data_IF_952140436541
#
_entry.id   IF_952140436541
#
_cell.length_a   1.000
_cell.length_b   1.000
_cell.length_c   1.000
_cell.angle_alpha   90.00
_cell.angle_beta   90.00
_cell.angle_gamma   90.00
#
_symmetry.space_group_name_H-M   'P 1'
#
loop_
_entity.id
_entity.type
_entity.pdbx_description
1 polymer ?
#
# COMPACT_ATOMS: atom_id res chain seq x y z
N UNK A 1 6.91 3.70 -15.11
CA UNK A 1 6.54 5.24 -15.30
C UNK A 1 4.90 5.61 -14.98
N UNK A 2 4.32 6.76 -14.55
CA UNK A 2 2.88 6.96 -13.57
C UNK A 2 2.68 8.34 -15.00
N UNK A 3 1.21 8.30 -14.46
CA UNK A 3 0.57 9.42 -15.19
C UNK A 3 -0.04 10.51 -14.47
N UNK A 4 -0.54 11.92 -14.48
CA UNK A 4 -0.05 11.95 -15.98
C UNK A 4 0.77 13.18 -16.15
N UNK A 5 1.73 13.69 -15.33
CA UNK A 5 2.69 14.09 -15.60
C UNK A 5 3.87 13.28 -15.40
N UNK A 6 4.07 12.54 -15.69
CA UNK A 6 5.07 11.14 -15.68
C UNK A 6 6.78 11.48 -14.21
N UNK A 7 5.90 12.32 -13.29
CA UNK A 7 6.76 12.22 -12.47
C UNK A 7 7.77 10.98 -11.65
N UNK A 8 8.94 11.24 -11.51
CA UNK A 8 9.45 10.27 -10.79
C UNK A 8 10.28 10.67 -9.76
N UNK A 9 10.30 9.45 -8.74
CA UNK A 9 11.05 9.61 -7.49
C UNK A 9 10.18 10.62 -6.55
N UNK A 10 11.31 11.76 -5.96
CA UNK A 10 10.88 12.74 -4.43
C UNK A 10 10.02 13.83 -6.05
N UNK A 11 9.99 13.84 -6.92
CA UNK A 11 9.09 14.81 -7.65
C UNK A 11 7.51 14.73 -7.29
N UNK A 12 7.27 13.05 -7.05
CA UNK A 12 6.04 12.64 -6.62
C UNK A 12 5.45 13.17 -5.27
N UNK A 13 4.60 13.81 -4.91
CA UNK A 13 4.41 14.53 -3.22
C UNK A 13 4.49 13.11 -2.18
N UNK A 14 5.48 13.44 -1.02
CA UNK A 14 5.22 12.62 -0.33
C UNK A 14 3.96 11.60 0.48
N UNK A 15 2.34 12.07 0.35
CA UNK A 15 1.41 11.88 0.49
C UNK A 15 1.04 11.03 -0.91
N UNK A 16 1.34 11.61 -2.03
CA UNK A 16 1.21 10.38 -3.50
C UNK A 16 2.19 9.36 -3.53
N UNK A 17 3.35 9.22 -3.14
CA UNK A 17 3.95 8.01 -3.18
C UNK A 17 3.15 7.16 -1.70
N UNK A 18 3.00 7.70 -0.99
CA UNK A 18 2.67 6.88 0.16
C UNK A 18 1.24 6.05 0.04
N UNK A 19 -0.19 7.12 -0.55
CA UNK A 19 -0.96 6.50 -1.41
C UNK A 19 -0.87 5.45 -2.31
N UNK A 20 -0.19 5.68 -3.21
CA UNK A 20 0.27 4.53 -4.31
C UNK A 20 0.63 3.20 -3.60
N UNK A 21 1.31 3.04 -2.36
CA UNK A 21 1.04 2.49 -1.70
C UNK A 21 0.12 0.94 -1.22
N UNK A 22 -0.35 2.23 0.05
CA UNK A 22 -1.89 1.63 0.11
C UNK A 22 -2.73 1.30 -0.88
N UNK A 23 -2.75 2.08 -1.81
CA UNK A 23 -4.03 1.84 -2.75
C UNK A 23 -3.83 0.80 -4.13
N UNK A 24 -2.30 0.20 -4.00
CA UNK A 24 -1.75 -1.00 -4.85
C UNK A 24 -2.03 -2.05 -4.04
N UNK A 25 -1.63 -1.78 -3.02
CA UNK A 25 -1.91 -2.80 -1.99
C UNK A 25 -3.56 -3.52 -1.60
N UNK A 26 -4.56 -2.22 -1.68
CA UNK A 26 -5.90 -2.46 -1.08
C UNK A 26 -6.48 -3.30 -2.39
N UNK A 27 -5.75 -2.64 -4.03
CA UNK A 27 -6.24 -3.01 -5.14
C UNK A 27 -6.05 -4.18 -5.38
N UNK A 28 -4.70 -5.10 -5.21
CA UNK A 28 -4.48 -6.17 -4.99
C UNK A 28 -5.40 -7.11 -3.83
N UNK A 29 -5.45 -6.76 -3.13
CA UNK A 29 -6.14 -7.69 -1.70
C UNK A 29 -7.50 -7.31 -1.42
N UNK A 30 -8.61 -6.19 -2.16
CA UNK A 30 -9.88 -6.33 -2.62
C UNK A 30 -10.42 -7.00 -3.38
N UNK A 31 -11.65 -8.22 -2.95
CA UNK A 31 -12.52 -8.30 -3.75
C UNK A 31 -13.03 -7.42 -4.57
N UNK A 32 -13.44 -8.06 -5.99
CA UNK A 32 -14.02 -6.88 -7.33
C UNK A 32 -14.90 -7.69 -7.91
N UNK A 33 -16.13 -7.02 -8.79
CA UNK A 33 -16.96 -8.11 -9.35
C UNK A 33 -16.41 -9.08 -9.81
N UNK A 34 -15.29 -8.97 -11.03
CA UNK A 34 -14.68 -9.76 -12.31
C UNK A 34 -13.65 -10.40 -11.74
N UNK A 35 -13.12 -10.00 -10.03
CA UNK A 35 -11.64 -10.49 -9.77
C UNK A 35 -11.34 -11.17 -8.17
N UNK A 36 -11.19 -12.17 -7.38
CA UNK A 36 -11.23 -12.27 -6.20
C UNK A 36 -9.68 -11.70 -5.62
N UNK A 37 -9.79 -10.88 -4.57
CA UNK A 37 -8.41 -10.39 -4.10
C UNK A 37 -7.47 -11.65 -3.69
N UNK A 38 -6.49 -10.91 -3.84
CA UNK A 38 -5.21 -12.07 -3.98
C UNK A 38 -4.53 -11.80 -2.15
N UNK A 39 -4.49 -13.36 -1.81
CA UNK A 39 -3.83 -13.53 -0.36
C UNK A 39 -2.96 -12.22 0.17
N UNK A 40 -2.86 -11.63 1.38
CA UNK A 40 -1.86 -10.88 1.77
C UNK A 40 -0.39 -11.12 1.63
N UNK A 41 0.11 -12.26 1.41
CA UNK A 41 1.57 -12.77 1.59
C UNK A 41 1.77 -12.48 0.29
N UNK A 42 1.08 -12.50 -0.81
CA UNK A 42 1.48 -12.37 -2.32
C UNK A 42 1.21 -11.00 -2.68
N UNK A 43 0.31 -10.07 -1.95
CA UNK A 43 0.05 -8.86 -2.23
C UNK A 43 1.25 -8.11 -1.96
N UNK A 44 2.09 -8.54 -0.51
CA UNK A 44 3.61 -8.39 -0.27
C UNK A 44 4.38 -8.26 -0.54
N UNK A 45 4.68 -9.72 -1.19
CA UNK A 45 5.66 -10.20 -2.37
C UNK A 45 5.60 -8.91 -3.28
N UNK A 46 4.38 -9.42 -3.87
CA UNK A 46 5.01 -7.51 -4.92
C UNK A 46 5.10 -6.71 -4.81
N UNK A 47 4.44 -5.74 -3.43
CA UNK A 47 4.64 -4.69 -3.04
C UNK A 47 6.35 -4.95 -3.16
N UNK A 48 7.10 -5.82 -2.10
CA UNK A 48 8.54 -6.07 -2.63
C UNK A 48 9.47 -5.88 -3.73
N UNK A 49 8.68 -6.83 -4.70
CA UNK A 49 9.71 -6.93 -6.18
C UNK A 49 9.23 -5.68 -6.69
N UNK A 50 8.18 -4.83 -6.67
CA UNK A 50 8.14 -3.28 -7.18
C UNK A 50 8.26 -2.32 -6.34
N UNK A 51 9.24 -3.00 -5.17
CA UNK A 51 10.06 -1.29 -4.08
C UNK A 51 11.25 -0.93 -5.23
N UNK A 52 10.97 0.48 -5.13
CA UNK A 52 11.79 1.53 -6.31
C UNK A 52 12.05 1.31 -7.44
N UNK A 53 10.76 0.63 -8.08
CA UNK A 53 10.09 1.47 -9.28
C UNK A 53 8.79 1.70 -9.25
N UNK A 54 7.52 0.63 -9.25
CA UNK A 54 6.63 0.99 -9.51
C UNK A 54 6.14 2.12 -7.89
N UNK A 55 6.71 1.37 -6.85
CA UNK A 55 6.56 2.00 -5.66
C UNK A 55 7.86 2.43 -5.43
N UNK A 56 7.52 3.97 -4.22
CA UNK A 56 8.80 4.26 -3.11
C UNK A 56 9.00 3.10 -2.45
N UNK A 57 10.86 3.35 -2.61
CA UNK A 57 11.26 1.89 -2.18
C UNK A 57 10.61 1.97 -0.67
N UNK A 58 11.31 2.95 -0.14
CA UNK A 58 11.45 3.32 1.34
C UNK A 58 9.57 2.95 1.91
N UNK A 59 9.16 3.58 1.09
CA UNK A 59 7.75 3.76 1.81
C UNK A 59 6.97 1.81 1.84
N UNK A 60 7.40 1.44 0.59
CA UNK A 60 6.60 0.08 -0.26
C UNK A 60 7.43 -0.75 1.21
N UNK A 61 8.43 -0.44 1.44
CA UNK A 61 9.24 -1.51 2.54
C UNK A 61 8.80 -1.36 4.00
N UNK A 62 8.78 -0.10 4.41
CA UNK A 62 8.14 0.06 5.71
C UNK A 62 6.40 -0.57 5.68
N UNK A 63 5.65 -0.22 4.95
CA UNK A 63 4.61 -1.31 5.14
C UNK A 63 4.30 -2.55 4.92
N UNK A 64 5.40 -3.31 4.11
CA UNK A 64 5.40 -4.52 4.20
C UNK A 64 5.96 -4.99 5.78
N UNK A 65 7.10 -4.52 6.43
CA UNK A 65 7.74 -4.69 7.75
C UNK A 65 6.50 -4.10 8.64
N UNK A 66 5.41 -2.85 8.57
CA UNK A 66 4.14 -3.13 9.11
C UNK A 66 3.21 -3.86 9.59
N UNK A 67 3.33 -4.27 8.02
CA UNK A 67 2.09 -5.58 7.55
C UNK A 67 2.55 -6.91 8.38
N UNK A 68 3.73 -7.02 8.75
CA UNK A 68 3.84 -8.37 9.01
C UNK A 68 4.46 -8.46 10.17
N UNK A 69 4.50 -7.35 10.92
CA UNK A 69 4.77 -7.32 12.55
C UNK A 69 3.58 -6.37 13.56
N UNK A 70 2.38 -6.58 12.51
CA UNK A 70 1.56 -6.04 13.25
C UNK A 70 0.56 -7.02 14.76
N UNK A 71 1.05 -6.42 16.16
CA UNK A 71 -0.44 -6.67 16.41
C UNK A 71 -0.98 -5.36 16.04
N UNK A 72 -2.49 -5.30 15.86
CA UNK A 72 -3.14 -4.25 15.45
C UNK A 72 -3.01 -3.52 16.37
N UNK A 73 -2.87 -2.11 15.97
CA UNK A 73 -3.18 -0.90 16.15
C UNK A 73 -4.43 -1.38 17.02
N UNK A 74 -4.66 -1.59 18.71
CA UNK A 74 -6.07 -1.42 19.23
C UNK A 74 -6.93 -0.60 19.01
N UNK A 75 -7.88 -0.52 18.21
CA UNK A 75 -9.23 0.32 17.61
C UNK A 75 -9.20 0.77 19.06
N UNK A 76 -9.26 1.92 19.33
CA UNK A 76 -10.79 2.22 19.81
C UNK A 76 -11.86 2.16 19.61
N UNK A 77 -12.55 1.32 20.76
CA UNK A 77 -14.11 0.96 21.22
C UNK A 77 -14.67 2.46 20.14
N UNK A 78 -15.83 1.32 19.18
CA UNK A 78 -16.56 1.91 18.43
C UNK A 78 -17.54 3.21 19.04
N UNK A 79 -17.36 3.02 20.24
CA UNK A 79 -18.53 4.01 21.19
C UNK A 79 -18.15 5.70 20.96
N UNK A 80 -17.01 6.02 20.68
CA UNK A 80 -16.76 7.35 21.17
C UNK A 80 -17.08 8.53 19.79
N UNK A 81 -18.15 8.55 19.61
CA UNK A 81 -18.71 9.77 18.61
C UNK A 81 -20.27 10.34 19.02
N UNK A 82 -20.09 11.49 19.58
CA UNK A 82 -21.31 11.75 20.24
C UNK A 82 -22.21 12.28 18.87
#
# INVERSE_FOLDING_TARGET
>A
KGYPFGLVGEEIPFMGRLLAVADGFDAMTSDRPYRPGMPKEKALAILTEGAGTQWDRDLALAFVELMKNRPLLKSEPEEAMP
#
